data_IF_999361595484
#
_entry.id   IF_999361595484
#
_cell.length_a   1.000
_cell.length_b   1.000
_cell.length_c   1.000
_cell.angle_alpha   90.00
_cell.angle_beta   90.00
_cell.angle_gamma   90.00
#
_symmetry.space_group_name_H-M   'P 1'
#
loop_
_entity.id
_entity.type
_entity.pdbx_description
1 polymer ?
#
# COMPACT_ATOMS: atom_id res chain seq x y z
N UNK A 1 28.42 8.84 -2.96
CA UNK A 1 27.08 8.93 -2.91
C UNK A 1 26.12 8.61 -1.97
N UNK A 2 25.28 8.84 -1.35
CA UNK A 2 24.03 8.69 -0.13
C UNK A 2 23.67 7.55 -0.39
N UNK A 3 23.38 6.84 -0.10
CA UNK A 3 22.49 5.27 0.04
C UNK A 3 21.13 5.59 0.29
N UNK A 4 20.45 4.74 -0.74
CA UNK A 4 19.32 4.82 -0.18
C UNK A 4 18.64 4.71 0.96
N UNK A 5 17.66 4.91 1.90
CA UNK A 5 16.77 4.42 3.21
C UNK A 5 15.92 3.87 2.73
N UNK A 6 15.44 3.85 1.64
CA UNK A 6 14.33 2.46 1.45
C UNK A 6 14.39 1.90 0.26
N UNK A 7 14.06 0.42 0.01
CA UNK A 7 13.66 -0.05 -0.98
C UNK A 7 12.16 -0.03 -1.31
N UNK A 8 11.63 -0.07 -3.20
CA UNK A 8 10.68 0.19 -3.29
C UNK A 8 10.12 -1.43 -4.18
N UNK A 9 8.87 -1.74 -3.42
CA UNK A 9 8.77 -2.68 -3.83
C UNK A 9 7.06 -3.19 -4.69
N UNK A 10 7.27 -3.49 -5.91
CA UNK A 10 5.96 -3.56 -7.08
C UNK A 10 5.44 -4.60 -7.39
N UNK A 11 4.55 -4.95 -7.30
CA UNK A 11 4.04 -6.10 -8.14
C UNK A 11 3.02 -5.58 -10.10
N UNK A 12 3.37 -5.62 -10.65
CA UNK A 12 2.88 -4.64 -11.73
C UNK A 12 2.13 -5.70 -12.36
N UNK A 13 0.89 -5.01 -13.33
CA UNK A 13 0.00 -5.84 -14.09
C UNK A 13 0.52 -5.68 -15.47
N UNK A 14 -0.11 -6.40 -16.63
CA UNK A 14 0.58 -6.52 -17.65
C UNK A 14 0.64 -4.99 -18.34
N UNK A 15 1.91 -4.81 -19.08
CA UNK A 15 2.07 -3.79 -19.41
C UNK A 15 1.52 -3.55 -20.98
N UNK A 16 -0.03 -3.18 -20.66
CA UNK A 16 -0.98 -3.28 -21.91
C UNK A 16 -1.86 -2.15 -22.20
N UNK A 17 -1.96 -1.71 -23.55
CA UNK A 17 -2.95 -0.29 -23.23
C UNK A 17 -2.65 0.78 -22.35
N UNK A 18 -3.89 1.33 -21.44
CA UNK A 18 -4.26 2.06 -20.65
C UNK A 18 -3.26 1.77 -19.25
N UNK A 19 -3.34 0.50 -18.77
CA UNK A 19 -2.47 -0.01 -17.62
C UNK A 19 -1.26 0.18 -17.71
N UNK A 20 -0.33 -0.49 -19.19
CA UNK A 20 1.21 0.07 -19.55
C UNK A 20 1.93 1.45 -19.61
N UNK A 21 0.60 2.68 -20.04
CA UNK A 21 0.90 3.71 -19.61
C UNK A 21 1.04 4.44 -18.15
N UNK A 22 0.00 3.94 -17.28
CA UNK A 22 -0.11 4.40 -15.76
C UNK A 22 0.88 3.83 -15.07
N UNK A 23 0.96 2.32 -15.70
CA UNK A 23 2.33 1.53 -14.97
C UNK A 23 3.73 2.42 -14.98
N UNK A 24 4.04 2.48 -16.24
CA UNK A 24 5.20 3.50 -17.09
C UNK A 24 5.07 4.42 -16.36
N UNK A 25 4.12 5.52 -16.17
CA UNK A 25 4.45 6.63 -15.51
C UNK A 25 4.92 6.83 -13.56
N UNK A 26 4.17 5.60 -13.02
CA UNK A 26 4.82 5.81 -11.67
C UNK A 26 5.69 5.03 -11.88
N UNK A 27 6.79 4.01 -11.91
CA UNK A 27 7.41 3.47 -12.11
C UNK A 27 8.84 5.02 -12.53
N UNK A 28 8.31 5.18 -13.75
CA UNK A 28 9.50 6.19 -13.72
C UNK A 28 9.98 7.28 -12.84
N UNK A 29 8.59 7.65 -12.06
CA UNK A 29 8.64 8.59 -11.41
C UNK A 29 9.65 8.21 -10.11
N UNK A 30 9.72 7.07 -9.82
CA UNK A 30 9.67 6.56 -8.68
C UNK A 30 11.75 6.66 -8.89
N UNK A 31 12.52 6.52 -10.26
CA UNK A 31 13.56 6.52 -10.89
C UNK A 31 13.77 8.07 -10.75
N UNK A 32 13.34 9.18 -10.45
CA UNK A 32 13.79 10.40 -10.55
C UNK A 32 13.73 10.87 -9.01
N UNK A 33 13.41 10.09 -7.94
CA UNK A 33 13.54 10.50 -6.49
C UNK A 33 14.85 10.54 -6.38
N UNK A 34 15.13 11.44 -5.93
CA UNK A 34 16.58 11.96 -4.90
C UNK A 34 16.60 11.70 -3.68
N UNK A 35 17.58 10.98 -2.76
CA UNK A 35 18.58 10.11 -3.57
C UNK A 35 17.77 8.58 -4.07
N UNK A 36 18.12 8.09 -5.01
CA UNK A 36 17.16 7.29 -6.06
C UNK A 36 17.22 6.01 -4.94
N UNK A 37 15.87 5.74 -4.82
CA UNK A 37 15.34 4.51 -3.83
C UNK A 37 16.26 2.90 -5.70
N UNK A 38 16.27 1.76 -4.20
CA UNK A 38 16.44 0.80 -4.99
C UNK A 38 14.99 0.62 -5.03
N UNK A 39 14.57 -0.28 -6.07
CA UNK A 39 13.41 -0.79 -6.91
C UNK A 39 13.20 -1.99 -7.49
N UNK A 40 12.55 -2.65 -7.10
CA UNK A 40 12.18 -4.08 -7.45
C UNK A 40 10.80 -4.78 -7.86
N UNK A 41 10.34 -4.78 -9.06
CA UNK A 41 9.54 -5.31 -9.70
C UNK A 41 9.12 -6.92 -9.83
N UNK A 42 8.20 -7.52 -8.93
CA UNK A 42 7.92 -8.66 -9.06
C UNK A 42 7.26 -9.40 -9.73
N UNK A 43 7.18 -10.57 -9.81
CA UNK A 43 6.07 -11.39 -11.08
C UNK A 43 6.75 -10.94 -12.91
N UNK A 44 5.88 -12.18 -13.59
CA UNK A 44 6.07 -12.27 -14.98
C UNK A 44 5.17 -12.13 -15.88
N UNK A 45 4.16 -10.89 -15.38
CA UNK A 45 3.44 -10.22 -16.28
C UNK A 45 3.92 -9.69 -17.00
N UNK A 46 3.15 -9.95 -18.58
CA UNK A 46 4.47 -9.59 -20.00
C UNK A 46 4.37 -7.53 -19.92
N UNK A 47 5.71 -7.80 -20.13
CA UNK A 47 6.84 -6.32 -19.97
C UNK A 47 7.23 -5.74 -18.79
N UNK A 48 6.70 -6.78 -17.99
CA UNK A 48 7.86 -6.08 -16.67
C UNK A 48 9.21 -6.39 -17.03
N UNK A 49 9.97 -7.70 -17.38
CA UNK A 49 11.55 -7.86 -17.28
C UNK A 49 11.55 -6.48 -18.58
N UNK A 50 11.31 -6.36 -19.05
CA UNK A 50 11.38 -5.33 -20.25
C UNK A 50 11.31 -3.69 -19.54
N UNK A 51 10.70 -3.45 -18.70
CA UNK A 51 10.63 -2.43 -18.18
C UNK A 51 11.63 -2.18 -16.99
N UNK A 52 11.88 -3.43 -16.48
CA UNK A 52 12.96 -3.22 -15.03
C UNK A 52 14.28 -3.32 -16.05
N UNK A 53 14.64 -3.81 -16.88
CA UNK A 53 15.82 -3.55 -17.80
C UNK A 53 16.23 -2.48 -18.04
N UNK A 54 15.10 -1.66 -19.26
CA UNK A 54 15.06 -0.24 -19.13
C UNK A 54 15.34 0.67 -18.37
N UNK A 55 14.41 1.11 -17.26
CA UNK A 55 14.99 1.58 -16.28
C UNK A 55 15.92 0.64 -15.16
N UNK A 56 16.48 0.08 -15.50
CA UNK A 56 18.09 -0.93 -14.37
C UNK A 56 16.48 -0.81 -13.23
N UNK A 57 16.26 -1.53 -12.91
CA UNK A 57 15.72 -1.96 -11.70
C UNK A 57 15.81 -3.22 -11.43
N UNK A 58 15.18 -3.88 -10.17
CA UNK A 58 15.45 -5.40 -9.64
C UNK A 58 14.19 -6.29 -10.91
N UNK A 59 14.18 -7.30 -10.88
CA UNK A 59 13.46 -7.80 -11.33
C UNK A 59 13.49 -9.50 -10.48
N UNK A 60 12.75 -9.76 -9.70
CA UNK A 60 12.07 -10.92 -9.03
C UNK A 60 10.97 -11.62 -9.76
N UNK A 61 11.58 -12.77 -10.81
CA UNK A 61 10.20 -13.56 -11.20
C UNK A 61 9.48 -14.47 -10.67
N UNK A 62 9.96 -15.01 -9.72
CA UNK A 62 9.29 -16.05 -8.66
C UNK A 62 8.59 -16.02 -7.78
N UNK A 63 7.71 -15.17 -7.54
CA UNK A 63 6.55 -15.14 -6.71
C UNK A 63 5.44 -15.86 -6.48
N UNK A 64 5.34 -16.63 -5.09
CA UNK A 64 4.59 -17.89 -4.90
C UNK A 64 2.80 -16.85 -4.43
N UNK A 65 1.93 -17.89 -5.65
CA UNK A 65 0.67 -17.21 -6.00
C UNK A 65 0.46 -19.00 -5.34
N UNK A 66 -1.53 -18.44 -5.32
CA UNK A 66 -2.51 -19.02 -5.09
C UNK A 66 -2.96 -19.82 -6.71
N UNK A 67 -3.44 -20.81 -6.53
CA UNK A 67 -3.75 -21.67 -7.56
C UNK A 67 -4.69 -20.87 -8.52
N UNK A 68 -5.20 -20.01 -8.03
CA UNK A 68 -5.55 -18.76 -9.23
C UNK A 68 -5.05 -17.66 -9.78
N UNK A 69 -3.49 -18.24 -9.58
CA UNK A 69 -2.36 -17.46 -9.97
C UNK A 69 -2.05 -15.69 -8.82
N UNK A 70 -2.93 -15.75 -8.45
CA UNK A 70 -3.02 -14.01 -7.55
C UNK A 70 -1.71 -14.39 -6.59
N UNK A 71 -0.73 -13.36 -6.35
CA UNK A 71 0.49 -13.70 -5.84
C UNK A 71 0.11 -13.51 -4.16
N UNK A 72 0.98 -13.94 -3.61
CA UNK A 72 1.15 -13.66 -1.98
C UNK A 72 1.89 -12.91 -1.58
N UNK A 73 1.23 -12.37 -0.15
CA UNK A 73 2.27 -11.11 0.22
C UNK A 73 3.28 -11.40 1.23
N UNK A 74 3.14 -12.62 1.75
CA UNK A 74 4.20 -13.34 2.72
C UNK A 74 5.17 -13.25 1.68
N UNK A 75 5.28 -13.98 0.64
CA UNK A 75 6.58 -13.98 0.29
C UNK A 75 6.99 -13.00 -0.69
N UNK A 76 5.98 -11.88 -1.13
CA UNK A 76 6.79 -10.63 -1.70
C UNK A 76 7.88 -10.18 -0.35
N UNK A 77 7.48 -10.55 0.94
CA UNK A 77 7.89 -9.76 1.98
C UNK A 77 8.89 -10.06 2.19
N UNK A 78 9.28 -11.60 2.41
CA UNK A 78 10.35 -12.32 2.67
C UNK A 78 11.36 -11.95 1.63
N UNK A 79 11.38 -12.23 0.33
CA UNK A 79 11.89 -12.10 -1.04
C UNK A 79 12.52 -10.79 -0.83
N UNK A 80 12.04 -9.34 -0.17
CA UNK A 80 12.25 -8.32 -0.58
C UNK A 80 12.96 -8.05 0.50
N UNK A 81 13.14 -8.93 1.84
CA UNK A 81 14.17 -8.98 2.58
C UNK A 81 15.61 -9.66 2.61
N UNK A 82 15.23 -10.48 1.51
CA UNK A 82 17.04 -11.18 1.02
C UNK A 82 17.56 -10.81 -0.37
N UNK A 83 16.69 -9.14 -0.97
CA UNK A 83 17.65 -8.99 -2.39
C UNK A 83 18.12 -7.52 -1.56
N UNK A 84 17.69 -6.95 -0.06
CA UNK A 84 17.77 -5.62 0.04
C UNK A 84 18.00 -5.72 1.60
N UNK A 85 19.36 -4.54 1.78
CA UNK A 85 19.50 -4.31 3.46
C UNK A 85 19.17 -3.20 3.93
N UNK A 86 18.31 -2.31 2.77
CA UNK A 86 18.09 -1.22 3.25
C UNK A 86 17.03 -1.36 4.52
N UNK A 87 17.33 -0.19 5.44
CA UNK A 87 16.34 0.02 6.53
C UNK A 87 14.59 0.35 6.63
N UNK A 88 14.58 0.55 5.74
CA UNK A 88 12.70 0.39 5.32
C UNK A 88 12.18 0.38 3.90
N UNK A 89 11.20 -0.70 4.26
CA UNK A 89 10.47 -1.22 2.46
C UNK A 89 9.46 -0.34 2.47
N UNK A 90 9.29 -0.57 1.05
CA UNK A 90 8.23 0.35 0.73
C UNK A 90 7.24 -0.59 -0.30
N UNK A 91 6.28 -0.96 0.26
CA UNK A 91 5.17 -1.42 -0.43
C UNK A 91 4.39 -0.79 -1.56
N UNK A 92 4.39 -0.11 -2.88
CA UNK A 92 3.39 0.42 -3.47
C UNK A 92 2.39 -0.22 -5.09
N UNK A 93 1.14 0.29 -5.08
CA UNK A 93 0.97 -0.22 -5.97
C UNK A 93 1.41 0.39 -7.59
N UNK A 94 1.69 -0.03 -8.68
CA UNK A 94 2.37 0.26 -9.33
C UNK A 94 1.70 1.27 -10.38
N UNK A 95 0.18 1.82 -10.37
CA UNK A 95 -0.24 3.10 -10.92
C UNK A 95 0.07 4.26 -10.33
N UNK A 96 1.06 3.97 -8.98
CA UNK A 96 1.46 4.96 -7.67
C UNK A 96 2.06 6.04 -8.26
N UNK A 97 1.94 7.46 -8.57
CA UNK A 97 3.09 8.46 -8.66
C UNK A 97 3.83 9.43 -7.51
N UNK A 98 4.83 8.84 -7.19
CA UNK A 98 6.17 9.46 -5.87
C UNK A 98 6.44 11.01 -6.59
N UNK A 99 6.14 11.46 -5.75
CA UNK A 99 7.01 13.51 -5.80
C UNK A 99 8.30 12.96 -4.85
N UNK A 100 9.04 13.87 -5.03
CA UNK A 100 10.52 14.13 -3.93
C UNK A 100 9.70 14.43 -2.76
N UNK A 101 8.98 15.03 -2.24
CA UNK A 101 8.20 14.82 -1.01
C UNK A 101 7.90 13.48 -0.35
N UNK A 102 7.85 12.36 -0.99
CA UNK A 102 8.17 11.59 -0.25
C UNK A 102 9.43 10.68 0.20
N UNK A 103 10.95 10.89 -0.32
CA UNK A 103 11.79 10.75 0.28
C UNK A 103 12.24 11.82 1.75
N UNK A 104 11.89 12.92 1.35
CA UNK A 104 11.98 13.78 2.46
C UNK A 104 10.90 12.92 3.50
N UNK A 105 9.83 12.29 3.26
CA UNK A 105 9.30 11.60 4.26
C UNK A 105 10.23 10.73 4.89
N UNK A 106 10.96 9.77 4.06
CA UNK A 106 11.49 8.10 4.19
C UNK A 106 12.69 8.82 5.36
N UNK A 107 13.26 10.28 5.29
CA UNK A 107 14.51 10.51 5.90
C UNK A 107 13.62 11.11 7.07
N UNK A 108 12.79 11.79 7.26
CA UNK A 108 12.04 12.23 8.82
C UNK A 108 11.99 10.90 9.95
N UNK A 109 10.86 9.83 8.65
CA UNK A 109 10.58 8.56 9.00
C UNK A 109 12.07 7.00 9.86
N UNK A 110 13.04 7.32 9.25
CA UNK A 110 13.82 6.83 9.31
C UNK A 110 14.82 7.35 10.47
N UNK A 111 14.78 8.28 10.86
CA UNK A 111 15.27 9.40 11.96
C UNK A 111 14.51 9.76 13.08
N UNK A 112 13.44 9.78 12.81
CA UNK A 112 12.62 9.79 14.39
C UNK A 112 11.65 8.63 14.75
N UNK A 113 11.37 8.07 13.61
CA UNK A 113 10.37 6.78 13.83
C UNK A 113 10.47 5.67 12.99
N UNK A 114 11.82 5.31 13.18
CA UNK A 114 12.37 3.90 12.46
C UNK A 114 11.76 2.49 12.45
N UNK A 115 10.67 2.23 13.73
CA UNK A 115 10.25 0.89 13.54
C UNK A 115 8.78 1.61 13.46
N UNK A 116 7.94 1.78 12.37
CA UNK A 116 6.98 1.86 12.26
C UNK A 116 6.15 1.65 11.01
N UNK A 117 5.12 1.29 10.73
CA UNK A 117 4.27 1.52 9.35
C UNK A 117 3.72 2.63 8.70
N UNK A 118 4.46 3.53 8.46
CA UNK A 118 3.66 4.36 7.45
C UNK A 118 2.86 4.13 5.95
N UNK A 119 2.07 5.19 6.72
CA UNK A 119 0.88 5.18 5.00
C UNK A 119 0.39 6.76 4.75
N UNK A 120 0.16 6.77 3.31
CA UNK A 120 -0.49 7.74 3.03
C UNK A 120 -1.72 7.82 1.99
N UNK A 121 -2.63 8.84 2.15
CA UNK A 121 -3.94 8.82 1.55
C UNK A 121 -3.54 9.34 0.30
N UNK A 122 -4.30 8.55 -0.60
CA UNK A 122 -4.03 8.39 -2.45
C UNK A 122 -4.82 9.58 -2.62
N UNK A 123 -4.05 10.19 -3.73
CA UNK A 123 -5.15 11.58 -4.68
C UNK A 123 -5.26 10.83 -6.38
N UNK A 124 -6.86 10.95 -6.67
CA UNK A 124 -7.29 10.33 -7.80
C UNK A 124 -7.09 11.76 -9.04
N UNK A 125 -6.46 10.78 -10.21
CA UNK A 125 -6.31 12.45 -11.00
C UNK A 125 -6.25 10.83 -12.29
N UNK A 126 -6.87 11.62 -13.52
CA UNK A 126 -7.20 11.01 -14.55
C UNK A 126 -5.86 11.61 -15.35
N UNK A 127 -4.83 10.66 -16.00
CA UNK A 127 -3.59 10.91 -16.90
C UNK A 127 -3.90 9.62 -17.95
N UNK A 128 -4.87 10.21 -19.14
CA UNK A 128 -4.39 8.81 -20.50
C UNK A 128 -2.88 9.05 -21.22
N UNK A 129 -2.29 9.93 -20.79
CA UNK A 129 -1.48 9.85 -21.98
C UNK A 129 0.33 9.78 -20.67
N UNK A 130 1.18 9.13 -21.56
CA UNK A 130 2.49 9.04 -21.30
C UNK A 130 2.83 10.37 -20.49
N UNK A 131 3.60 10.39 -19.37
CA UNK A 131 4.03 11.79 -19.00
C UNK A 131 5.67 12.11 -19.18
N UNK A 132 6.00 13.35 -19.55
CA UNK A 132 7.32 13.62 -19.61
C UNK A 132 7.77 14.05 -18.51
N UNK A 133 9.14 13.44 -18.40
CA UNK A 133 10.33 13.76 -17.06
C UNK A 133 10.77 14.63 -17.36
N UNK A 134 11.06 15.13 -18.16
CA UNK A 134 12.06 16.16 -18.70
C UNK A 134 11.99 17.28 -18.24
N UNK A 135 11.21 17.60 -17.97
CA UNK A 135 9.96 18.83 -17.53
C UNK A 135 10.20 18.69 -15.72
N UNK A 136 10.69 18.48 -14.90
CA UNK A 136 10.49 18.05 -13.32
C UNK A 136 9.68 19.19 -12.81
N UNK A 137 9.60 20.24 -13.32
CA UNK A 137 8.94 21.46 -12.46
C UNK A 137 7.31 21.16 -13.07
N UNK A 138 6.35 20.56 -14.30
CA UNK A 138 5.29 20.23 -14.50
C UNK A 138 4.60 19.00 -13.69
N UNK A 139 5.43 18.49 -12.81
CA UNK A 139 4.88 16.95 -12.12
C UNK A 139 4.47 17.90 -10.77
N UNK A 140 5.21 18.56 -10.20
CA UNK A 140 5.29 19.27 -9.19
C UNK A 140 3.80 20.42 -8.95
N UNK A 141 3.88 21.18 -10.32
CA UNK A 141 2.86 22.03 -10.29
C UNK A 141 1.31 22.10 -11.31
N UNK A 142 1.60 20.69 -12.20
CA UNK A 142 0.52 20.11 -13.01
C UNK A 142 -0.35 19.09 -12.80
N UNK A 143 0.14 18.44 -11.44
CA UNK A 143 -0.67 17.49 -11.18
C UNK A 143 -1.53 17.40 -10.07
N UNK A 144 -0.43 18.28 -8.61
CA UNK A 144 -1.72 18.46 -7.41
C UNK A 144 -2.56 19.07 -7.89
N UNK A 145 -2.88 20.56 -8.46
CA UNK A 145 -4.27 21.13 -8.34
C UNK A 145 -5.43 20.58 -8.95
N UNK A 146 -5.38 19.33 -9.62
CA UNK A 146 -5.91 18.64 -10.80
C UNK A 146 -6.52 16.78 -10.23
N UNK A 147 -6.08 16.96 -8.34
CA UNK A 147 -6.03 15.62 -8.46
C UNK A 147 -7.15 15.88 -6.95
N UNK A 148 -8.20 14.92 -6.71
CA UNK A 148 -9.24 14.90 -5.41
C UNK A 148 -8.48 13.61 -4.68
N UNK A 149 -8.36 14.18 -3.42
CA UNK A 149 -8.28 13.43 -2.36
C UNK A 149 -9.33 12.02 -2.40
N UNK A 150 -8.50 10.87 -2.06
CA UNK A 150 -9.54 9.54 -2.41
C UNK A 150 -10.46 9.21 -1.32
N UNK A 151 -10.90 8.54 -1.25
CA UNK A 151 -11.60 7.79 0.16
C UNK A 151 -10.51 7.28 1.23
N UNK A 152 -10.95 7.16 2.58
CA UNK A 152 -9.98 7.04 3.81
C UNK A 152 -9.37 5.71 3.92
N UNK A 153 -10.05 4.85 3.18
CA UNK A 153 -10.00 3.44 2.64
C UNK A 153 -9.01 2.66 1.61
N UNK A 154 -9.00 3.88 0.86
CA UNK A 154 -7.50 3.89 -0.18
C UNK A 154 -6.03 3.96 0.33
N UNK A 155 -5.56 3.15 0.33
CA UNK A 155 -4.25 3.04 0.60
C UNK A 155 -3.84 2.42 -0.14
N UNK A 156 -2.73 2.53 -1.03
CA UNK A 156 -1.95 2.19 -2.17
C UNK A 156 -0.37 2.18 -1.49
N UNK A 157 0.10 2.61 -0.71
CA UNK A 157 1.91 2.60 -0.50
C UNK A 157 1.38 2.48 1.13
N UNK A 158 2.47 1.75 1.03
CA UNK A 158 2.77 1.23 2.80
C UNK A 158 4.43 1.11 2.99
N UNK A 159 5.26 2.01 3.42
CA UNK A 159 6.58 2.01 4.35
C UNK A 159 6.46 1.48 5.50
N UNK A 160 7.05 0.55 5.98
CA UNK A 160 7.88 -0.21 7.07
C UNK A 160 8.96 -0.65 6.66
N UNK A 161 9.89 -0.43 8.14
CA UNK A 161 10.97 -0.82 8.87
C UNK A 161 11.06 -2.24 8.21
N UNK A 162 12.02 -3.03 7.96
CA UNK A 162 13.11 -4.23 7.22
C UNK A 162 12.06 -5.42 8.30
N UNK A 163 12.98 -5.10 9.46
CA UNK A 163 12.61 -6.02 10.87
C UNK A 163 10.83 -6.01 11.27
N UNK A 164 10.24 -5.07 10.58
CA UNK A 164 8.24 -5.57 11.11
C UNK A 164 8.18 -6.94 10.24
N UNK A 165 6.66 -7.25 10.47
CA UNK A 165 6.13 -8.37 9.42
C UNK A 165 7.14 -9.72 9.27
N UNK A 166 7.56 -10.34 10.27
CA UNK A 166 8.15 -11.56 10.59
C UNK A 166 7.23 -12.63 10.43
N UNK A 167 5.71 -12.61 10.57
CA UNK A 167 5.04 -13.83 10.81
C UNK A 167 3.89 -13.57 9.41
N UNK A 168 3.94 -12.89 8.47
CA UNK A 168 2.90 -12.91 7.60
C UNK A 168 2.09 -13.84 6.95
N UNK A 169 0.78 -13.80 7.32
CA UNK A 169 -0.16 -14.90 6.87
C UNK A 169 -0.13 -14.37 5.28
N UNK A 170 -0.08 -15.92 4.36
CA UNK A 170 -0.66 -15.81 2.80
C UNK A 170 -2.07 -15.15 2.24
N UNK A 171 -1.79 -13.74 2.40
CA UNK A 171 -2.47 -12.85 1.77
C UNK A 171 -2.52 -12.70 0.34
N UNK A 172 -3.92 -12.58 -0.11
CA UNK A 172 -3.98 -12.55 -1.56
C UNK A 172 -3.57 -10.90 -2.06
N UNK A 173 -2.34 -10.09 -2.73
CA UNK A 173 -2.02 -8.94 -3.09
C UNK A 173 -3.18 -8.61 -4.24
N UNK A 174 -3.45 -7.01 -4.04
CA UNK A 174 -5.09 -6.97 -5.18
C UNK A 174 -6.20 -7.27 -4.78
N UNK A 175 -6.07 -7.78 -3.53
CA UNK A 175 -7.32 -8.29 -3.12
C UNK A 175 -8.00 -7.84 -1.77
N UNK A 176 -9.03 -7.52 -1.55
CA UNK A 176 -9.53 -6.51 -0.42
C UNK A 176 -9.16 -7.22 1.16
N UNK A 177 -8.81 -6.80 1.86
CA UNK A 177 -7.95 -6.52 3.40
C UNK A 177 -6.43 -7.04 3.22
N UNK A 178 -5.89 -7.36 2.44
CA UNK A 178 -4.51 -7.05 2.66
C UNK A 178 -3.46 -6.05 2.93
N UNK A 179 -3.91 -5.08 2.56
CA UNK A 179 -4.13 -3.77 3.22
C UNK A 179 -3.98 -3.05 4.87
N UNK A 180 -5.55 -3.40 4.56
CA UNK A 180 -5.89 -3.29 6.08
C UNK A 180 -5.39 -3.83 7.16
N UNK A 181 -4.62 -5.40 6.78
CA UNK A 181 -4.52 -5.98 7.71
C UNK A 181 -3.09 -5.83 8.23
N UNK A 182 -2.33 -4.89 7.33
CA UNK A 182 -0.94 -4.65 7.83
C UNK A 182 -0.82 -3.27 8.66
N UNK A 183 -2.18 -2.43 8.81
CA UNK A 183 -2.49 -1.95 9.44
C UNK A 183 -3.12 -2.09 10.86
N UNK A 184 -3.54 -3.27 10.60
CA UNK A 184 -4.43 -4.21 11.91
C UNK A 184 -3.22 -4.72 12.88
N UNK A 185 -2.42 -5.52 11.91
CA UNK A 185 -1.05 -6.52 12.71
C UNK A 185 -0.55 -5.05 13.04
N UNK A 186 0.50 -4.33 12.28
CA UNK A 186 1.31 -3.40 13.54
C UNK A 186 0.37 -2.63 15.11
N UNK A 187 -0.63 -2.24 14.58
CA UNK A 187 -1.59 -2.05 15.57
C UNK A 187 -1.41 -2.74 16.89
N UNK A 188 -1.45 -4.06 16.51
CA UNK A 188 -1.65 -4.84 17.67
C UNK A 188 -0.35 -5.22 18.43
N UNK A 189 0.84 -4.88 17.47
CA UNK A 189 2.11 -5.65 17.88
C UNK A 189 2.46 -3.98 18.86
N UNK A 190 1.48 -3.24 18.90
CA UNK A 190 1.83 -1.59 19.49
C UNK A 190 2.77 -0.61 19.00
N UNK A 191 2.87 -1.47 17.43
CA UNK A 191 3.64 -0.35 16.58
C UNK A 191 3.08 0.65 16.23
N UNK A 192 3.61 2.07 15.91
CA UNK A 192 3.30 3.52 15.45
C UNK A 192 2.46 3.38 14.18
N UNK A 193 1.65 3.63 13.88
CA UNK A 193 1.15 3.83 11.84
C UNK A 193 0.95 5.48 12.38
N UNK A 194 1.68 5.68 11.21
CA UNK A 194 2.45 7.13 10.76
C UNK A 194 1.44 7.71 9.17
N UNK A 195 0.45 8.94 9.59
CA UNK A 195 0.02 9.38 8.49
C UNK A 195 0.82 10.25 7.92
N UNK A 196 0.99 9.89 6.65
CA UNK A 196 2.81 10.94 5.74
C UNK A 196 1.77 12.04 5.08
N UNK A 197 -0.18 11.85 4.75
CA UNK A 197 -0.51 12.57 3.84
C UNK A 197 -0.26 13.98 3.57
N UNK A 198 -0.05 14.35 4.94
CA UNK A 198 0.22 16.13 4.65
C UNK A 198 1.80 16.66 3.72
N UNK A 199 2.73 15.80 3.88
CA UNK A 199 3.79 15.44 3.55
C UNK A 199 4.22 15.05 2.10
N UNK A 200 3.85 13.76 1.69
CA UNK A 200 4.51 12.52 1.27
C UNK A 200 2.42 11.73 0.47
N UNK A 201 2.48 12.48 -0.61
CA UNK A 201 0.76 11.60 -1.80
C UNK A 201 1.30 10.86 -2.23
N UNK A 202 0.58 9.68 -2.30
CA UNK A 202 0.54 8.79 -3.31
C UNK A 202 -0.58 9.36 -4.08
N UNK A 203 0.07 9.41 -5.43
CA UNK A 203 -0.89 9.83 -6.53
C UNK A 203 -1.62 9.37 -7.49
N UNK A 204 -2.50 8.56 -7.69
CA UNK A 204 -2.97 7.38 -8.10
C UNK A 204 -3.72 7.39 -9.48
N UNK A 205 -3.55 7.06 -10.41
CA UNK A 205 -3.96 7.35 -12.04
C UNK A 205 -5.26 6.35 -12.02
N UNK A 206 -6.44 7.30 -12.31
CA UNK A 206 -7.31 6.82 -12.59
C UNK A 206 -7.31 5.36 -13.63
N UNK A 207 -7.65 4.63 -13.01
CA UNK A 207 -8.44 3.29 -14.29
C UNK A 207 -9.37 2.39 -13.62
N UNK A 208 -9.78 1.64 -15.22
CA UNK A 208 -11.23 0.75 -14.26
C UNK A 208 -10.48 -0.87 -13.89
N UNK A 209 -11.14 -1.86 -13.47
CA UNK A 209 -11.12 -2.93 -12.99
C UNK A 209 -11.49 -4.06 -13.62
N UNK A 210 -11.08 -4.09 -15.38
CA UNK A 210 -11.21 -4.69 -16.27
C UNK A 210 -10.37 -5.86 -16.70
N UNK A 211 -9.54 -5.96 -15.63
CA UNK A 211 -8.22 -6.85 -15.57
C UNK A 211 -8.85 -7.60 -14.47
N UNK A 212 -9.68 -8.17 -13.62
CA UNK A 212 -9.69 -8.39 -12.54
C UNK A 212 -11.30 -9.33 -13.29
N UNK A 213 -11.22 -10.73 -12.80
CA UNK A 213 -12.45 -11.33 -13.36
C UNK A 213 -13.61 -11.16 -12.04
N UNK A 214 -14.64 -10.74 -12.85
CA UNK A 214 -15.75 -10.15 -12.14
C UNK A 214 -15.40 -8.44 -11.88
N UNK A 215 -14.35 -8.01 -12.43
CA UNK A 215 -13.90 -6.42 -12.41
C UNK A 215 -13.88 -5.85 -10.69
N UNK A 216 -14.12 -4.81 -10.41
CA UNK A 216 -14.45 -4.66 -9.40
C UNK A 216 -15.10 -5.01 -8.36
N UNK A 217 -16.38 -5.48 -8.20
CA UNK A 217 -16.97 -6.78 -7.49
C UNK A 217 -15.84 -7.98 -7.40
N UNK A 218 -15.35 -8.69 -8.26
CA UNK A 218 -14.55 -9.55 -8.12
C UNK A 218 -12.96 -8.89 -6.70
N UNK A 219 -12.09 -7.48 -7.19
CA UNK A 219 -11.43 -7.92 -6.50
C UNK A 219 -11.98 -7.51 -4.81
N UNK A 220 -13.07 -6.96 -4.57
CA UNK A 220 -13.77 -6.89 -3.33
C UNK A 220 -14.50 -7.66 -2.50
N UNK A 221 -15.47 -8.67 -3.01
CA UNK A 221 -16.55 -9.75 -2.42
C UNK A 221 -15.96 -10.73 -3.35
N UNK A 222 -15.42 -11.24 -3.90
CA UNK A 222 -15.22 -12.96 -4.97
C UNK A 222 -14.29 -13.41 -3.67
N UNK A 223 -14.29 -15.08 -4.20
CA UNK A 223 -13.88 -16.07 -2.71
C UNK A 223 -12.34 -15.56 -2.25
N UNK A 224 -11.05 -14.87 -3.68
CA UNK A 224 -10.55 -14.54 -2.81
C UNK A 224 -10.09 -13.81 -1.83
N UNK A 225 -10.94 -12.51 -2.01
CA UNK A 225 -11.38 -11.22 -0.61
C UNK A 225 -12.02 -11.57 0.31
N UNK A 226 -12.62 -12.60 0.51
CA UNK A 226 -13.37 -13.37 1.38
C UNK A 226 -12.71 -14.25 2.21
N UNK A 227 -11.11 -15.37 1.48
CA UNK A 227 -10.19 -15.72 2.25
C UNK A 227 -9.32 -14.76 2.58
N UNK A 228 -9.12 -13.89 2.74
CA UNK A 228 -8.53 -12.63 3.34
C UNK A 228 -9.18 -11.89 4.03
N UNK A 229 -10.86 -11.96 4.22
CA UNK A 229 -11.09 -11.55 5.16
C UNK A 229 -11.15 -12.16 6.65
N UNK A 230 -10.85 -13.58 6.00
CA UNK A 230 -11.34 -14.91 7.31
C UNK A 230 -9.75 -14.30 7.80
N UNK A 231 -8.85 -14.69 6.97
CA UNK A 231 -7.19 -14.34 7.77
C UNK A 231 -7.22 -13.25 8.32
N UNK A 232 -8.18 -12.08 8.27
CA UNK A 232 -8.17 -10.74 8.76
C UNK A 232 -8.82 -10.97 10.15
N UNK A 233 -9.41 -12.29 10.21
CA UNK A 233 -10.08 -12.35 11.33
C UNK A 233 -11.94 -11.81 11.47
N UNK A 234 -12.61 -11.86 9.98
CA UNK A 234 -13.71 -12.05 9.49
C UNK A 234 -14.90 -10.79 10.20
N UNK A 235 -13.67 -9.77 10.60
CA UNK A 235 -14.82 -8.76 11.24
C UNK A 235 -15.39 -7.26 9.92
N UNK A 236 -16.62 -7.17 10.22
CA UNK A 236 -16.39 -5.93 9.26
C UNK A 236 -16.11 -4.46 9.37
N UNK A 237 -14.96 -4.65 9.98
CA UNK A 237 -13.98 -3.30 10.57
C UNK A 237 -12.69 -3.09 10.23
N UNK A 238 -12.60 -2.72 8.98
CA UNK A 238 -12.00 -2.20 8.13
C UNK A 238 -10.81 -1.35 9.12
N UNK A 239 -9.70 -1.80 9.17
CA UNK A 239 -8.61 -0.52 9.44
C UNK A 239 -7.73 0.15 8.66
N UNK A 240 -8.24 1.70 8.65
CA UNK A 240 -7.78 2.61 7.88
C UNK A 240 -6.83 3.70 8.46
N UNK A 241 -6.60 4.52 7.44
CA UNK A 241 -5.76 5.89 7.51
C UNK A 241 -6.19 6.70 8.90
N UNK A 242 -7.70 6.31 9.40
CA UNK A 242 -8.47 6.91 10.33
C UNK A 242 -7.93 5.84 11.65
N UNK A 243 -7.06 5.08 11.85
CA UNK A 243 -6.26 4.40 13.04
C UNK A 243 -5.06 5.01 12.97
N UNK A 244 -4.30 5.59 12.58
CA UNK A 244 -2.85 6.18 12.46
C UNK A 244 -3.06 6.48 13.90
N UNK A 245 -2.03 6.55 14.37
CA UNK A 245 -1.47 7.40 15.92
C UNK A 245 -0.18 8.26 15.78
N UNK A 246 0.04 8.90 14.68
CA UNK A 246 0.60 9.29 14.51
C UNK A 246 0.67 10.33 13.35
N UNK A 247 1.27 11.49 13.17
CA UNK A 247 1.03 12.20 11.59
C UNK A 247 2.49 12.95 11.22
N UNK A 248 2.70 13.06 10.71
CA UNK A 248 3.96 13.53 9.64
C UNK A 248 3.90 15.14 9.32
N UNK A 249 4.09 15.88 9.96
CA UNK A 249 3.88 17.25 9.53
C UNK A 249 4.70 18.15 8.50
N UNK A 250 4.14 19.41 8.02
CA UNK A 250 5.08 19.82 7.16
C UNK A 250 6.42 20.16 7.24
N UNK A 251 6.78 20.25 8.37
CA UNK A 251 8.00 20.52 9.19
C UNK A 251 9.10 19.91 9.54
N UNK A 252 8.97 18.70 8.84
CA UNK A 252 9.20 16.94 9.28
C UNK A 252 9.36 16.89 10.80
N UNK A 253 8.04 16.96 11.55
CA UNK A 253 8.04 16.73 12.81
C UNK A 253 6.98 15.70 12.65
N UNK A 254 7.25 14.74 13.50
CA UNK A 254 6.20 13.67 14.47
C UNK A 254 5.26 13.95 15.47
N UNK A 255 3.95 14.34 15.40
CA UNK A 255 3.28 14.37 16.46
C UNK A 255 2.10 12.90 16.57
N UNK A 256 1.81 13.04 17.60
CA UNK A 256 0.86 12.03 18.21
C UNK A 256 -0.20 11.99 17.65
N UNK A 257 -1.33 11.58 17.34
CA UNK A 257 -2.69 11.62 16.99
C UNK A 257 -3.94 11.04 18.35
N UNK A 258 -3.68 12.09 19.06
CA UNK A 258 -4.24 11.44 20.78
C UNK A 258 -5.72 11.13 20.07
N UNK A 259 -6.27 12.21 19.57
CA UNK A 259 -8.49 11.18 19.41
C UNK A 259 -8.09 10.52 18.60
N UNK A 260 -7.87 10.47 17.60
CA UNK A 260 -7.49 8.95 16.63
C UNK A 260 -6.94 7.75 17.45
N UNK A 261 -6.11 7.83 18.27
CA UNK A 261 -5.64 7.15 19.27
C UNK A 261 -6.72 6.12 20.27
N UNK A 262 -7.14 7.68 20.93
CA UNK A 262 -8.46 7.17 21.91
C UNK A 262 -10.10 6.00 20.75
N UNK A 263 -9.75 6.76 19.61
CA UNK A 263 -10.91 5.64 18.97
C UNK A 263 -10.54 4.35 18.82
N UNK A 264 -9.20 4.03 18.51
CA UNK A 264 -8.70 2.57 18.14
C UNK A 264 -8.75 2.24 19.59
N UNK A 265 -8.64 2.47 20.73
CA UNK A 265 -8.43 1.83 22.11
C UNK A 265 -9.97 1.12 22.20
N UNK A 266 -10.50 2.09 22.05
CA UNK A 266 -12.00 2.05 22.51
C UNK A 266 -12.79 0.78 21.38
N UNK A 267 -12.67 1.16 19.80
CA UNK A 267 -12.77 -0.07 19.03
C UNK A 267 -12.12 -1.34 19.17
N UNK A 268 -10.86 -1.44 19.60
CA UNK A 268 -10.19 -3.00 19.68
C UNK A 268 -10.77 -3.36 21.07
N UNK A 269 -11.19 -2.82 22.13
CA UNK A 269 -11.68 -2.74 23.59
C UNK A 269 -13.46 -3.36 23.16
N UNK A 270 -14.24 -2.82 21.88
CA UNK A 270 -15.38 -3.03 21.74
C UNK A 270 -15.29 -4.60 21.03
N UNK A 271 -13.98 -4.64 19.89
CA UNK A 271 -14.09 -5.36 19.01
C UNK A 271 -13.74 -7.20 20.16
N UNK A 272 -12.48 -7.27 21.25
CA UNK A 272 -12.26 -8.09 21.88
C UNK A 272 -13.34 -8.40 23.11
N UNK A 273 -14.17 -7.56 23.34
CA UNK A 273 -14.92 -7.85 24.50
C UNK A 273 -16.26 -8.26 23.67
N UNK A 274 -16.97 -7.40 22.68
CA UNK A 274 -17.98 -7.90 21.98
C UNK A 274 -18.15 -8.80 20.70
N UNK A 275 -17.36 -8.19 19.86
CA UNK A 275 -17.52 -9.02 18.18
C UNK A 275 -17.00 -10.64 18.44
N UNK A 276 -15.73 -10.75 19.02
CA UNK A 276 -14.71 -11.74 18.84
C UNK A 276 -16.02 -12.81 19.76
N UNK A 277 -16.30 -12.51 20.95
CA UNK A 277 -17.71 -13.60 21.75
C UNK A 277 -18.46 -13.77 21.53
N UNK A 278 -18.90 -13.08 20.00
CA UNK A 278 -20.00 -13.04 19.78
C UNK A 278 -20.18 -13.52 18.33
N UNK A 279 -19.36 -13.45 17.65
CA UNK A 279 -19.36 -14.03 16.37
C UNK A 279 -19.69 -15.83 16.01
N UNK A 280 -19.15 -16.72 17.28
CA UNK A 280 -20.39 -18.34 16.63
C UNK A 280 -21.94 -18.15 16.85
N UNK A 281 -21.88 -16.93 18.11
CA UNK A 281 -23.23 -16.73 17.84
C UNK A 281 -24.30 -16.00 16.83
N UNK A 282 -23.55 -15.21 16.66
CA UNK A 282 -23.99 -14.40 15.18
C UNK A 282 -23.95 -15.30 13.79
N UNK A 283 -23.12 -16.40 13.57
CA UNK A 283 -22.84 -17.17 12.71
C UNK A 283 -24.06 -18.16 12.94
N UNK A 284 -24.53 -18.82 13.91
CA UNK A 284 -25.39 -19.49 14.32
C UNK A 284 -27.15 -18.52 13.93
N UNK A 285 -26.78 -17.71 14.16
CA UNK A 285 -28.27 -16.52 13.91
C UNK A 285 -28.27 -16.05 12.78
N UNK A 286 -27.96 -16.62 12.26
CA UNK A 286 -27.85 -15.72 10.35
C UNK A 286 -27.67 -14.23 10.78
N UNK A 287 -27.12 -13.62 11.40
CA UNK A 287 -26.91 -12.30 11.59
C UNK A 287 -25.96 -11.69 11.54
N UNK A 288 -24.74 -12.31 10.70
CA UNK A 288 -24.06 -11.69 9.56
C UNK A 288 -24.58 -10.72 8.91
N UNK A 289 -24.38 -9.56 9.26
CA UNK A 289 -24.79 -8.74 7.87
C UNK A 289 -24.43 -8.76 6.44
N UNK A 290 -24.98 -8.54 5.38
CA UNK A 290 -24.72 -7.75 4.10
C UNK A 290 -23.54 -7.15 4.41
N UNK A 291 -22.48 -6.84 3.39
CA UNK A 291 -21.75 -5.35 3.69
C UNK A 291 -22.62 -4.61 3.55
N UNK A 292 -22.26 -3.00 4.11
CA UNK A 292 -23.03 -2.03 3.80
C UNK A 292 -22.33 -1.86 2.18
N UNK A 293 -23.28 -1.22 1.47
CA UNK A 293 -23.17 -0.58 0.47
C UNK A 293 -22.27 -0.04 0.62
N UNK A 294 -21.27 0.75 0.02
CA UNK A 294 -19.90 1.75 -0.68
C UNK A 294 -20.05 2.73 0.77
#
# INVERSE_FOLDING_TARGET
MTRSLVTILAMPKPFQGHIGIIQRNAITSWTKLFPRPDIFLFGEEPGTAEIAAELQLGHLHDIHRNDLGTPLLDDLIKRAKEVTDTPLLCYVNSDIILLQAFQEAIAAIHERLPRSLAVTHRWEIDLPKPLDFKSDQRLHLGLLPHGLPGHHTAIDLFVFSRDMYVDVPPLLIGRAWFDQWLIKDALLHGLPVLDMTRVARAIHQQHDYAHIPGGQQGAYGGEEAQRNLDIYGGVPHAFTLLNATHELLPNRTIAPLRYRREKFHIRQWLWRNFVQRTAPLRKRLGLSRSQPAQ
#
